data_IF_374607863502
#
_entry.id   IF_374607863502
#
_cell.length_a   1.000
_cell.length_b   1.000
_cell.length_c   1.000
_cell.angle_alpha   90.00
_cell.angle_beta   90.00
_cell.angle_gamma   90.00
#
_symmetry.space_group_name_H-M   'P 1'
#
loop_
_entity.id
_entity.type
_entity.pdbx_description
1 polymer ?
#
# COMPACT_ATOMS: atom_id res chain seq x y z
N UNK A 1 -0.44 17.16 9.30
CA UNK A 1 0.38 17.26 8.50
C UNK A 1 0.38 16.18 8.14
N UNK A 2 0.23 16.48 6.20
CA UNK A 2 0.22 15.34 5.33
C UNK A 2 1.05 13.96 5.52
N UNK A 3 0.37 12.90 5.30
CA UNK A 3 0.79 11.68 5.76
C UNK A 3 1.71 11.28 4.97
N UNK A 4 2.62 10.55 5.06
CA UNK A 4 3.29 9.91 3.59
C UNK A 4 4.16 8.31 3.94
N UNK A 5 3.58 7.23 2.93
CA UNK A 5 3.45 6.32 3.48
C UNK A 5 4.76 5.35 2.48
N UNK A 6 5.54 4.99 3.39
CA UNK A 6 7.02 4.34 2.80
C UNK A 6 6.88 3.14 2.66
N UNK A 7 7.24 2.77 1.42
CA UNK A 7 7.39 1.27 0.83
C UNK A 7 8.89 0.57 0.58
N UNK A 8 9.09 -0.21 1.11
CA UNK A 8 10.58 -1.03 0.97
C UNK A 8 10.60 -2.12 -0.15
N UNK A 9 11.47 -2.49 -0.97
CA UNK A 9 11.69 -3.65 -1.39
C UNK A 9 12.93 -4.29 -0.71
N UNK A 10 12.58 -5.29 -0.38
CA UNK A 10 13.47 -5.94 0.55
C UNK A 10 13.77 -7.68 0.55
N UNK A 11 14.73 -8.02 -0.22
CA UNK A 11 15.29 -9.59 -0.16
C UNK A 11 14.27 -10.37 0.90
N UNK A 12 13.89 -11.58 0.17
CA UNK A 12 13.21 -12.46 0.96
C UNK A 12 13.73 -13.11 2.30
N UNK A 13 15.29 -13.02 2.08
CA UNK A 13 15.92 -13.75 3.32
C UNK A 13 15.61 -13.01 4.73
N UNK A 14 15.21 -11.62 4.46
CA UNK A 14 15.34 -10.84 5.77
C UNK A 14 14.04 -11.78 6.73
N UNK A 15 14.05 -11.41 8.10
CA UNK A 15 13.22 -11.24 8.98
C UNK A 15 12.54 -9.97 9.06
N UNK A 16 11.26 -10.02 8.50
CA UNK A 16 10.33 -8.72 7.78
C UNK A 16 9.92 -7.95 9.44
N UNK A 17 10.02 -9.03 10.64
CA UNK A 17 8.88 -8.37 11.84
C UNK A 17 10.44 -7.54 12.77
N UNK A 18 11.56 -8.05 12.38
CA UNK A 18 13.29 -7.06 12.96
C UNK A 18 13.13 -6.75 12.12
N UNK A 19 13.25 -6.30 11.01
CA UNK A 19 13.30 -5.38 9.53
C UNK A 19 12.44 -4.02 10.10
N UNK A 20 11.35 -4.31 10.48
CA UNK A 20 10.08 -3.10 10.78
C UNK A 20 10.96 -2.16 11.71
N UNK A 21 10.80 -2.58 12.65
CA UNK A 21 11.71 -2.16 14.02
C UNK A 21 12.91 -1.88 13.96
N UNK A 22 14.07 -1.39 12.69
CA UNK A 22 14.97 -1.01 12.72
C UNK A 22 15.25 -0.97 10.81
N UNK A 23 14.17 -0.22 10.59
CA UNK A 23 14.04 0.12 9.11
C UNK A 23 15.07 1.15 8.76
N UNK A 24 15.40 2.22 9.48
CA UNK A 24 16.55 3.42 9.32
C UNK A 24 18.06 2.77 8.89
N UNK A 25 18.44 2.88 7.81
CA UNK A 25 19.79 2.74 7.85
C UNK A 25 19.88 1.01 7.38
N UNK A 26 18.78 0.50 6.89
CA UNK A 26 19.15 -1.11 6.54
C UNK A 26 19.92 -1.12 4.97
N UNK A 27 21.21 -1.38 5.24
CA UNK A 27 22.09 -1.95 3.75
C UNK A 27 21.14 -2.99 2.53
N UNK A 28 20.18 -3.63 3.62
CA UNK A 28 19.94 -4.86 2.82
C UNK A 28 18.20 -4.54 1.69
N UNK A 29 18.15 -3.56 2.26
CA UNK A 29 16.82 -2.53 1.28
C UNK A 29 17.48 -2.45 -0.40
N UNK A 30 16.63 -3.19 -0.83
CA UNK A 30 17.17 -3.19 -2.71
C UNK A 30 16.52 -1.65 -2.96
N UNK A 31 15.31 -1.34 -2.65
CA UNK A 31 14.71 0.33 -2.99
C UNK A 31 14.03 0.45 -2.15
N UNK A 32 13.75 1.71 -1.69
CA UNK A 32 12.42 2.52 -1.67
C UNK A 32 11.91 3.22 -2.13
N UNK A 33 10.41 3.66 -1.90
CA UNK A 33 9.52 5.02 -2.32
C UNK A 33 8.32 5.74 -1.33
N UNK A 34 8.47 6.75 -1.41
CA UNK A 34 7.44 7.62 -0.55
C UNK A 34 6.43 7.91 -1.31
N UNK A 35 5.25 7.63 -0.95
CA UNK A 35 3.92 7.81 -1.53
C UNK A 35 2.82 8.80 -0.55
N UNK A 36 2.90 10.23 -1.29
CA UNK A 36 1.83 11.03 -0.52
C UNK A 36 0.29 10.31 -0.31
N UNK A 37 0.03 10.28 1.34
CA UNK A 37 -1.44 9.87 1.50
C UNK A 37 -2.61 10.28 0.72
N UNK A 38 -2.37 10.90 -0.34
CA UNK A 38 -4.02 11.70 -1.13
C UNK A 38 -3.54 10.37 -2.36
N UNK A 39 -2.75 10.08 -2.74
CA UNK A 39 -2.85 8.97 -3.47
C UNK A 39 -3.50 7.58 -2.65
N UNK A 40 -2.90 7.51 -1.33
CA UNK A 40 -3.23 5.73 -0.66
C UNK A 40 -4.99 6.19 -0.55
N UNK A 41 -4.85 7.18 0.11
CA UNK A 41 -6.40 7.29 0.38
C UNK A 41 -7.59 7.43 -1.03
N UNK A 42 -6.91 7.58 -2.22
CA UNK A 42 -7.92 7.43 -3.33
C UNK A 42 -7.90 5.79 -3.99
N UNK A 43 -6.72 5.68 -3.94
CA UNK A 43 -6.63 3.77 -4.30
C UNK A 43 -7.03 2.93 -3.28
N UNK A 44 -6.70 3.21 -1.76
CA UNK A 44 -7.13 2.06 -0.77
C UNK A 44 -8.14 1.42 -0.91
N UNK A 45 -9.56 1.79 -1.58
CA UNK A 45 -11.13 1.24 -1.34
C UNK A 45 -10.80 0.08 -2.47
N UNK A 46 -10.16 0.46 -3.24
CA UNK A 46 -9.63 -0.72 -4.41
C UNK A 46 -8.70 -1.87 -4.32
N UNK A 47 -8.57 -1.86 -3.02
CA UNK A 47 -7.11 -2.38 -2.79
C UNK A 47 -7.58 -3.69 -1.79
N UNK A 48 -8.92 -3.19 -0.79
CA UNK A 48 -9.58 -3.54 0.30
C UNK A 48 -9.65 -5.52 0.29
N UNK A 49 -9.69 -5.86 -1.26
CA UNK A 49 -9.85 -7.49 -1.24
C UNK A 49 -8.27 -8.39 -1.38
N UNK A 50 -7.37 -7.35 -1.88
CA UNK A 50 -6.03 -7.86 -2.10
C UNK A 50 -5.80 -8.80 -0.39
N UNK A 51 -5.07 -10.02 -1.06
CA UNK A 51 -4.83 -10.62 0.58
C UNK A 51 -3.41 -9.99 0.45
N UNK A 52 -3.32 -10.35 2.32
CA UNK A 52 -2.49 -9.24 2.86
C UNK A 52 -1.45 -10.04 4.62
N UNK A 53 -0.77 -9.42 4.99
CA UNK A 53 -0.34 -9.64 6.06
C UNK A 53 -0.16 -8.72 7.16
N UNK A 54 0.14 -8.60 8.18
CA UNK A 54 0.31 -7.87 9.02
C UNK A 54 1.29 -8.16 9.74
N UNK A 55 2.65 -7.95 9.52
CA UNK A 55 4.10 -8.32 10.57
C UNK A 55 4.18 -8.05 11.96
N UNK A 56 3.47 -6.41 12.16
CA UNK A 56 3.46 -6.20 13.45
C UNK A 56 2.84 -7.15 14.42
N UNK A 57 2.06 -7.85 14.13
CA UNK A 57 0.91 -8.22 15.01
C UNK A 57 1.70 -10.02 15.31
N UNK A 58 1.79 -10.55 16.14
CA UNK A 58 1.92 -12.09 16.25
C UNK A 58 1.72 -12.64 15.33
N UNK A 59 2.25 -13.89 14.69
CA UNK A 59 2.17 -15.03 13.77
C UNK A 59 2.18 -14.39 12.36
N UNK A 60 1.78 -13.03 12.01
CA UNK A 60 2.30 -12.12 11.08
C UNK A 60 0.50 -12.82 9.85
N UNK A 61 -0.89 -12.66 11.03
CA UNK A 61 -2.14 -12.73 10.50
C UNK A 61 -2.29 -12.39 8.73
N UNK A 62 -3.01 -13.20 8.50
CA UNK A 62 -3.56 -12.79 6.99
C UNK A 62 -4.82 -12.13 7.02
N UNK A 63 -4.40 -11.03 6.85
CA UNK A 63 -5.77 -10.03 6.44
C UNK A 63 -5.74 -9.35 4.99
N UNK A 64 -6.52 -8.27 4.27
CA UNK A 64 -6.98 -7.79 2.93
C UNK A 64 -6.50 -6.50 3.16
N UNK A 65 -6.12 -5.86 2.21
CA UNK A 65 -5.96 -4.73 1.44
C UNK A 65 -4.54 -4.17 2.51
N UNK A 66 -4.42 -2.73 2.41
CA UNK A 66 -3.12 -1.80 2.82
C UNK A 66 -3.60 -1.38 4.35
N UNK A 67 -2.78 -1.62 5.48
CA UNK A 67 -3.14 -1.20 6.66
C UNK A 67 -2.97 0.54 6.54
N UNK A 68 -3.71 1.26 6.54
CA UNK A 68 -3.33 2.51 6.39
C UNK A 68 -2.54 3.18 7.79
N UNK A 69 -2.23 2.66 8.84
CA UNK A 69 -1.32 3.24 10.04
C UNK A 69 -0.60 2.65 10.16
N UNK A 70 -0.02 1.43 9.57
CA UNK A 70 0.85 0.22 10.00
C UNK A 70 1.35 -0.65 9.05
N UNK A 71 2.05 -1.29 9.09
CA UNK A 71 2.96 -2.21 8.57
C UNK A 71 1.89 -3.69 7.31
N UNK A 72 1.71 -3.61 6.46
CA UNK A 72 1.11 -4.55 5.19
C UNK A 72 2.39 -5.68 4.62
N UNK A 73 2.28 -6.48 4.51
CA UNK A 73 3.02 -7.49 4.15
C UNK A 73 2.39 -8.36 2.51
N UNK A 74 2.71 -7.54 1.37
CA UNK A 74 2.32 -8.60 0.05
C UNK A 74 3.02 -9.89 -0.11
N UNK A 75 2.30 -10.91 0.12
CA UNK A 75 3.33 -12.26 -1.02
C UNK A 75 3.06 -12.45 -2.36
N UNK A 76 4.58 -12.88 -2.53
CA UNK A 76 4.34 -13.02 -4.25
C UNK A 76 3.16 -13.41 -4.71
N UNK A 77 2.11 -13.68 -4.91
CA UNK A 77 0.81 -13.51 -5.89
C UNK A 77 0.16 -12.39 -5.43
N UNK A 78 0.08 -11.78 -4.40
CA UNK A 78 -0.03 -10.57 -3.94
C UNK A 78 0.33 -9.37 -4.33
N UNK A 79 1.51 -9.63 -4.56
CA UNK A 79 2.72 -8.63 -5.25
C UNK A 79 2.42 -8.71 -6.61
N UNK A 80 2.16 -9.89 -7.22
CA UNK A 80 1.92 -9.95 -8.78
C UNK A 80 0.34 -8.85 -9.25
N UNK A 81 -0.57 -9.53 -7.98
CA UNK A 81 -1.37 -8.45 -8.36
C UNK A 81 -1.43 -7.09 -8.45
N UNK A 82 -1.11 -6.85 -7.55
CA UNK A 82 -0.58 -5.33 -7.45
C UNK A 82 0.40 -4.37 -8.50
N UNK A 83 1.26 -4.93 -8.86
CA UNK A 83 2.27 -5.21 -10.14
C UNK A 83 1.31 -4.51 -11.43
N UNK A 84 0.13 -5.16 -11.51
CA UNK A 84 -0.98 -5.57 -12.63
C UNK A 84 -1.68 -3.89 -12.52
N UNK A 85 -2.45 -3.85 -11.13
CA UNK A 85 -3.51 -2.99 -10.62
C UNK A 85 -2.50 -1.34 -10.76
N UNK A 86 -1.04 -1.56 -10.20
CA UNK A 86 -0.58 -0.50 -9.93
C UNK A 86 0.10 0.24 -11.32
N UNK A 87 0.33 -0.78 -12.99
CA UNK A 87 0.61 -0.67 -13.85
C UNK A 87 -0.69 -0.21 -14.68
N UNK A 88 -1.39 -0.44 -14.22
CA UNK A 88 -3.04 -0.10 -14.85
C UNK A 88 -3.12 1.33 -14.34
N UNK A 89 -2.91 2.06 -13.03
CA UNK A 89 -3.59 2.93 -12.64
C UNK A 89 -2.42 4.63 -13.36
N UNK A 90 -0.90 3.55 -13.39
CA UNK A 90 0.17 4.34 -13.99
C UNK A 90 -0.21 4.97 -15.68
N UNK A 91 -0.81 3.79 -16.14
CA UNK A 91 -1.37 3.72 -17.63
C UNK A 91 -2.44 4.97 -16.81
N UNK A 92 -3.33 4.71 -17.07
CA UNK A 92 -4.65 5.76 -16.61
C UNK A 92 -3.96 7.13 -16.66
N UNK A 93 -2.68 7.77 -15.14
CA UNK A 93 -2.75 8.80 -15.17
C UNK A 93 -1.48 9.52 -16.38
N UNK A 94 -1.28 8.83 -16.93
CA UNK A 94 -0.49 8.58 -18.28
C UNK A 94 -1.46 8.91 -19.34
N UNK A 95 -2.41 8.71 -19.15
CA UNK A 95 -3.15 8.93 -20.18
C UNK A 95 -4.67 10.28 -20.09
N UNK A 96 -4.38 10.70 -18.70
CA UNK A 96 -5.05 11.70 -18.48
C UNK A 96 -4.62 13.60 -18.52
N UNK A 97 -5.36 14.47 -18.68
CA UNK A 97 -4.98 15.66 -18.96
C UNK A 97 -4.45 15.40 -17.82
N UNK A 98 -3.39 16.97 -18.22
CA UNK A 98 -2.33 17.71 -17.49
C UNK A 98 -2.70 18.09 -15.98
N UNK A 99 -3.88 18.03 -15.60
CA UNK A 99 -4.40 18.11 -14.25
C UNK A 99 -5.16 17.56 -14.04
N UNK A 100 -5.20 16.41 -12.93
CA UNK A 100 -6.66 15.35 -13.13
C UNK A 100 -6.82 15.93 -11.80
N UNK A 101 -8.01 16.38 -11.41
CA UNK A 101 -8.82 16.53 -9.87
C UNK A 101 -9.05 15.16 -9.66
N UNK A 102 -8.99 14.51 -8.71
CA UNK A 102 -9.22 13.58 -8.40
C UNK A 102 -10.29 13.48 -6.91
N UNK A 103 -11.50 13.19 -7.21
CA UNK A 103 -12.57 13.42 -6.52
C UNK A 103 -12.42 12.33 -5.72
N UNK A 104 -12.73 12.14 -4.09
CA UNK A 104 -12.77 11.46 -2.92
C UNK A 104 -13.71 11.84 -2.43
N UNK A 105 -14.65 10.60 -1.90
CA UNK A 105 -15.59 10.99 -1.09
C UNK A 105 -16.48 9.31 -0.05
N UNK A 106 -16.31 9.94 1.39
CA UNK A 106 -17.09 9.16 1.94
C UNK A 106 -18.33 8.16 1.28
N UNK A 107 -18.75 7.33 1.32
CA UNK A 107 -20.18 6.31 1.27
C UNK A 107 -20.97 7.67 2.23
N UNK A 108 -21.64 8.63 1.94
CA UNK A 108 -23.00 9.04 2.41
C UNK A 108 -24.09 7.83 2.06
N UNK A 109 -24.20 6.38 2.72
CA UNK A 109 -25.10 5.65 2.61
C UNK A 109 -26.38 6.32 2.45
N UNK A 110 -27.44 7.10 1.60
CA UNK A 110 -28.34 7.55 1.76
C UNK A 110 -29.64 6.20 1.76
N UNK A 111 -29.79 6.26 2.91
CA UNK A 111 -31.18 4.81 3.19
C UNK A 111 -31.14 4.30 4.42
N UNK A 112 -30.40 4.89 5.39
CA UNK A 112 -29.94 4.26 7.00
C UNK A 112 -31.15 5.41 7.89
N UNK A 113 -32.13 4.83 7.36
CA UNK A 113 -33.26 4.76 8.53
C UNK A 113 -34.08 3.72 9.49
#
# INVERSE_FOLDING_TARGET
>A
MALEHEYYLIPITIDVERFWMNRENNHKVIDSMVIHDDIIMYISDTLKWIPSRNPALHETPVCAGINYHGVTLFEKKSAGTLKSIFSSWRNLLLNSPLVLELTGEFVVVEGGG
#
